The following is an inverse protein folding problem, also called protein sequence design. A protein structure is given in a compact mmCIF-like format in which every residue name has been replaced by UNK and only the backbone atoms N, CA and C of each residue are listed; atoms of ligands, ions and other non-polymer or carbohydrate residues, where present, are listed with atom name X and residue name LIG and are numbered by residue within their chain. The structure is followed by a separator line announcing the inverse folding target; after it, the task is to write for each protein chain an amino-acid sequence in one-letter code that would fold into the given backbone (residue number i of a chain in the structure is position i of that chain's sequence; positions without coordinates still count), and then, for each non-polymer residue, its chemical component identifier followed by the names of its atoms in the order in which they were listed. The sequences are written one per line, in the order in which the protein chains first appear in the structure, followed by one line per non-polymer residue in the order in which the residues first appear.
data_IF_316267444316
#
_entry.id   IF_316267444316
#
_cell.length_a   1.000
_cell.length_b   1.000
_cell.length_c   1.000
_cell.angle_alpha   90.00
_cell.angle_beta   90.00
_cell.angle_gamma   90.00
#
_symmetry.space_group_name_H-M   'P 1'
#
loop_
_entity.id
_entity.type
_entity.pdbx_description
1 polymer ?
#
# COMPACT_ATOMS: atom_id res chain seq x y z
N UNK A 1 5.38 -11.55 0.23
CA UNK A 1 6.37 -11.61 -0.83
C UNK A 1 6.54 -10.24 -1.88
N UNK A 2 7.79 -9.89 -1.89
CA UNK A 2 7.67 -8.98 -3.10
C UNK A 2 7.25 -9.29 -4.53
N UNK A 3 6.19 -8.47 -4.98
CA UNK A 3 5.33 -9.03 -6.00
C UNK A 3 5.79 -7.69 -7.02
N UNK A 4 6.63 -7.56 -8.04
CA UNK A 4 7.31 -6.73 -8.81
C UNK A 4 5.62 -6.13 -9.64
N UNK A 5 4.35 -7.19 -10.01
CA UNK A 5 3.73 -6.63 -11.12
C UNK A 5 3.42 -5.60 -10.48
N UNK A 6 3.21 -5.23 -8.60
CA UNK A 6 2.03 -3.72 -8.10
C UNK A 6 3.16 -2.47 -8.18
N UNK A 7 4.68 -2.76 -8.92
CA UNK A 7 5.37 -1.66 -8.95
C UNK A 7 4.93 -1.21 -10.42
N UNK A 8 4.92 0.11 -10.88
CA UNK A 8 5.48 0.77 -11.98
C UNK A 8 6.93 0.21 -12.92
N UNK A 9 6.59 0.39 -14.10
CA UNK A 9 7.47 -0.32 -15.10
C UNK A 9 9.12 0.06 -14.84
N UNK A 10 9.10 1.97 -14.23
CA UNK A 10 10.10 2.68 -14.15
C UNK A 10 10.56 2.51 -13.01
N UNK A 11 9.56 1.86 -12.17
CA UNK A 11 9.79 1.70 -10.69
C UNK A 11 11.54 2.10 -10.47
N UNK A 12 12.03 1.68 -10.80
CA UNK A 12 13.82 1.41 -10.53
C UNK A 12 14.40 2.93 -11.04
N UNK A 13 13.93 3.38 -12.28
CA UNK A 13 14.33 4.66 -12.13
C UNK A 13 13.60 5.89 -11.23
N UNK A 14 12.42 5.35 -10.88
CA UNK A 14 11.91 6.76 -10.00
C UNK A 14 12.43 6.91 -8.43
N UNK A 15 12.62 5.33 -8.13
CA UNK A 15 13.29 4.72 -6.66
C UNK A 15 14.78 5.31 -7.22
N UNK A 16 15.55 5.71 -8.03
CA UNK A 16 16.88 6.17 -8.24
C UNK A 16 16.81 7.83 -8.05
N UNK A 17 15.78 8.42 -8.33
CA UNK A 17 15.69 9.89 -8.60
C UNK A 17 15.30 10.50 -6.72
N UNK A 18 14.31 8.95 -6.54
CA UNK A 18 13.91 9.71 -5.07
C UNK A 18 14.99 9.66 -4.22
N UNK A 19 16.06 8.67 -4.16
CA UNK A 19 17.15 8.69 -3.57
C UNK A 19 18.36 9.70 -3.38
N UNK A 20 18.17 9.76 -5.36
CA UNK A 20 19.02 10.90 -5.34
C UNK A 20 18.74 12.47 -4.85
N UNK A 21 17.66 12.56 -4.93
CA UNK A 21 16.51 14.08 -4.27
C UNK A 21 16.94 14.18 -2.99
N UNK A 22 16.85 13.11 -1.91
CA UNK A 22 17.07 12.66 -0.43
C UNK A 22 18.54 12.63 -0.38
N UNK A 23 19.30 13.09 -1.15
CA UNK A 23 20.84 13.10 -0.87
C UNK A 23 21.43 11.75 -0.31
N UNK A 24 20.73 10.48 -0.81
CA UNK A 24 21.07 9.41 -0.18
C UNK A 24 20.54 9.14 1.34
N UNK A 25 20.33 10.37 2.06
CA UNK A 25 19.89 10.20 3.24
C UNK A 25 18.59 9.71 3.37
N UNK A 26 18.51 8.95 4.97
CA UNK A 26 16.69 8.66 5.66
C UNK A 26 16.09 10.32 5.88
N UNK A 27 14.93 10.48 5.27
CA UNK A 27 14.55 11.84 5.79
C UNK A 27 13.98 11.64 7.08
N UNK A 28 13.86 10.72 8.21
CA UNK A 28 13.74 10.46 9.36
C UNK A 28 14.99 10.54 9.97
N UNK A 29 15.83 10.01 9.90
CA UNK A 29 17.00 9.90 10.71
C UNK A 29 18.33 10.42 9.94
N UNK A 30 18.11 11.11 8.90
CA UNK A 30 19.77 11.38 8.63
C UNK A 30 20.80 10.72 8.08
N UNK A 31 20.46 9.38 8.64
CA UNK A 31 21.31 8.18 7.93
C UNK A 31 21.91 7.98 6.58
N UNK A 32 23.67 7.87 5.98
CA UNK A 32 23.48 7.59 4.67
C UNK A 32 23.44 6.37 4.10
N UNK A 33 22.94 6.47 3.03
CA UNK A 33 22.66 5.02 2.23
C UNK A 33 24.14 4.28 2.39
N UNK A 34 24.21 2.72 2.55
CA UNK A 34 25.15 1.96 2.81
C UNK A 34 26.49 2.40 3.79
N UNK A 35 25.90 3.20 4.76
CA UNK A 35 27.22 3.42 5.79
C UNK A 35 26.62 2.48 6.67
N UNK A 36 28.02 1.92 7.39
CA UNK A 36 27.90 0.61 7.98
C UNK A 36 27.76 1.14 10.11
N UNK A 37 26.98 0.60 10.56
CA UNK A 37 26.46 1.22 11.74
C UNK A 37 26.42 -0.29 12.61
N UNK A 38 26.49 -0.01 14.16
CA UNK A 38 26.87 -1.00 14.75
C UNK A 38 25.36 -0.96 15.58
N UNK A 39 25.03 -2.74 15.60
CA UNK A 39 23.39 -2.87 16.14
C UNK A 39 23.75 -3.14 17.52
N UNK A 40 23.13 -2.33 18.16
CA UNK A 40 22.64 -1.31 19.80
C UNK A 40 22.45 -2.75 20.29
N UNK A 41 21.86 -4.18 19.71
CA UNK A 41 21.36 -5.53 20.27
C UNK A 41 22.56 -6.58 20.46
N UNK A 42 23.23 -6.48 19.22
CA UNK A 42 24.73 -7.66 19.47
C UNK A 42 25.97 -7.19 19.22
N UNK A 43 26.40 -5.53 18.97
CA UNK A 43 27.24 -4.97 18.86
C UNK A 43 27.84 -5.34 17.00
N UNK A 44 27.27 -6.35 16.22
CA UNK A 44 28.16 -6.41 14.93
C UNK A 44 27.69 -4.96 14.34
N UNK A 45 28.64 -5.10 13.45
CA UNK A 45 28.47 -3.90 12.11
C UNK A 45 27.29 -4.71 11.20
N UNK A 46 26.58 -3.92 10.83
CA UNK A 46 25.35 -3.91 9.84
C UNK A 46 25.84 -2.63 8.83
N UNK A 47 25.37 -2.96 7.76
CA UNK A 47 25.28 -2.46 6.19
C UNK A 47 23.75 -1.37 6.47
N UNK A 48 23.55 0.06 6.43
CA UNK A 48 22.51 0.47 6.16
C UNK A 48 22.18 0.51 4.52
N UNK A 49 20.64 -0.20 4.36
CA UNK A 49 20.21 0.12 3.22
C UNK A 49 18.93 1.51 3.08
N UNK A 50 18.66 2.43 2.08
CA UNK A 50 17.70 2.91 2.14
C UNK A 50 16.76 2.22 1.30
N UNK A 51 15.14 2.52 1.71
CA UNK A 51 14.33 1.99 0.78
C UNK A 51 13.38 2.99 0.49
N UNK A 52 12.08 3.09 -0.16
CA UNK A 52 11.36 3.94 -0.74
C UNK A 52 9.84 3.44 0.17
N UNK A 53 9.21 3.95 1.26
CA UNK A 53 7.84 4.01 1.63
C UNK A 53 6.73 4.85 1.37
N UNK A 54 5.92 4.63 0.82
CA UNK A 54 4.74 4.96 0.63
C UNK A 54 3.69 6.00 1.79
N UNK A 55 3.98 6.98 1.87
CA UNK A 55 3.01 7.63 2.33
C UNK A 55 1.49 7.27 2.90
N UNK A 56 1.04 6.46 1.83
CA UNK A 56 -0.44 5.90 2.44
C UNK A 56 -0.05 4.59 2.28
N UNK A 57 -1.45 4.03 3.09
CA UNK A 57 -1.59 2.38 1.81
C UNK A 57 -1.76 1.85 0.78
N UNK A 58 -1.50 0.89 0.17
CA UNK A 58 -2.38 0.54 -1.20
C UNK A 58 -1.69 1.44 -2.18
N UNK A 59 -1.02 2.69 -2.15
CA UNK A 59 -0.43 3.12 -3.48
C UNK A 59 0.61 2.91 -4.15
N UNK A 60 1.12 1.86 -3.71
CA UNK A 60 2.62 0.86 -4.37
C UNK A 60 2.35 1.30 -6.12
N UNK A 61 1.35 0.77 -6.71
CA UNK A 61 0.57 0.68 -8.00
C UNK A 61 0.74 2.44 -8.74
N UNK A 62 0.37 3.15 -7.86
CA UNK A 62 0.49 4.56 -8.49
C UNK A 62 1.70 5.45 -8.92
N UNK A 63 1.82 6.04 -9.83
CA UNK A 63 3.02 6.69 -11.00
C UNK A 63 3.43 7.82 -9.15
N UNK A 64 2.31 8.75 -9.37
CA UNK A 64 2.39 10.04 -8.57
C UNK A 64 2.13 9.40 -7.14
N UNK A 65 2.42 8.50 -6.51
CA UNK A 65 2.08 8.37 -4.90
C UNK A 65 2.93 8.87 -4.14
N UNK A 66 2.71 9.72 -2.86
CA UNK A 66 3.87 10.45 -2.31
C UNK A 66 4.15 9.89 -1.48
N UNK A 67 6.06 9.37 -1.55
CA UNK A 67 6.69 8.72 -0.98
C UNK A 67 7.64 9.30 -0.11
N UNK A 68 8.52 8.73 0.71
CA UNK A 68 9.76 9.09 1.63
C UNK A 68 10.55 8.28 1.22
N UNK A 69 12.12 8.78 1.18
CA UNK A 69 13.06 7.85 1.98
C UNK A 69 13.74 7.63 2.83
N UNK A 70 13.53 6.01 3.21
CA UNK A 70 13.92 5.68 4.94
C UNK A 70 14.80 4.16 4.93
N UNK A 71 15.34 4.73 6.09
CA UNK A 71 16.44 3.31 6.38
C UNK A 71 15.34 2.37 7.09
N UNK A 72 15.97 0.99 6.96
CA UNK A 72 15.25 0.01 7.73
C UNK A 72 14.36 0.01 8.68
N UNK A 73 15.25 0.51 9.61
CA UNK A 73 14.51 1.09 11.15
C UNK A 73 13.79 1.84 11.06
N UNK A 74 13.63 3.18 10.58
CA UNK A 74 12.67 3.98 10.31
C UNK A 74 11.58 3.90 9.47
N UNK A 75 11.60 2.82 8.06
CA UNK A 75 10.02 1.98 7.80
C UNK A 75 9.62 1.09 8.32
N UNK A 76 10.68 0.30 8.79
CA UNK A 76 9.74 -0.49 9.80
C UNK A 76 8.73 0.09 11.04
N UNK A 77 9.42 1.10 11.35
CA UNK A 77 8.33 2.06 13.01
C UNK A 77 7.27 2.47 12.32
N UNK A 78 7.52 2.95 10.74
CA UNK A 78 6.99 4.05 10.29
C UNK A 78 5.38 3.32 9.76
N UNK A 79 5.52 1.46 9.36
CA UNK A 79 5.12 0.85 8.74
C UNK A 79 4.19 0.07 9.67
N UNK A 80 4.56 0.22 11.17
CA UNK A 80 3.28 0.14 11.96
C UNK A 80 2.34 0.71 12.67
N UNK A 81 2.05 2.35 11.97
CA UNK A 81 0.75 2.87 11.51
C UNK A 81 -0.22 2.13 10.41
N UNK A 82 0.34 1.09 9.65
CA UNK A 82 -0.78 0.64 8.64
C UNK A 82 -0.73 -0.84 9.24
N UNK A 83 -0.23 -1.54 10.16
CA UNK A 83 -0.38 -2.70 11.08
C UNK A 83 -1.43 -2.63 11.84
N UNK A 84 -1.26 -1.37 12.48
CA UNK A 84 -3.16 -1.02 13.41
C UNK A 84 -4.74 -1.27 12.80
N UNK A 85 -4.87 -2.42 12.64
CA UNK A 85 -5.91 -2.20 12.34
C UNK A 85 -6.53 -2.29 13.49
N UNK A 86 -7.61 -1.28 13.88
CA UNK A 86 -8.27 -1.04 15.13
C UNK A 86 -9.56 -2.18 15.34
N UNK A 87 -9.96 -3.50 14.54
CA UNK A 87 -11.28 -3.96 15.05
C UNK A 87 -10.65 -5.57 14.84
N UNK A 88 -11.73 -6.28 15.12
CA UNK A 88 -11.52 -7.54 15.14
C UNK A 88 -11.48 -7.69 13.62
N UNK A 89 -10.38 -8.42 13.26
CA UNK A 89 -10.44 -8.86 11.60
C UNK A 89 -11.54 -10.02 11.59
N UNK A 90 -13.25 -9.80 11.29
CA UNK A 90 -13.95 -11.02 10.66
C UNK A 90 -13.49 -11.45 9.16
N UNK A 91 -12.30 -12.66 9.87
CA UNK A 91 -11.38 -13.45 9.00
C UNK A 91 -13.33 -14.58 7.78
N UNK A 92 -13.35 -13.37 7.10
CA UNK A 92 -14.09 -14.04 5.91
C UNK A 92 -12.87 -14.22 4.62
N UNK A 93 -12.49 -14.98 4.35
CA UNK A 93 -11.57 -15.56 3.81
C UNK A 93 -12.41 -15.77 2.15
N UNK A 94 -12.02 -14.62 1.26
CA UNK A 94 -12.11 -14.61 0.25
C UNK A 94 -11.78 -15.71 -1.03
N UNK A 95 -10.59 -16.56 -0.78
CA UNK A 95 -9.33 -16.65 -1.77
C UNK A 95 -8.41 -15.87 -1.87
N UNK A 96 -7.55 -15.96 -3.40
CA UNK A 96 -6.80 -14.70 -3.61
C UNK A 96 -7.77 -14.13 -4.21
N UNK A 97 -7.84 -12.26 -4.39
CA UNK A 97 -8.21 -11.75 -5.32
C UNK A 97 -7.40 -10.63 -6.03
N UNK A 98 -6.82 -10.09 -7.03
CA UNK A 98 -5.98 -9.85 -7.61
C UNK A 98 -6.77 -8.49 -8.43
N UNK A 99 -6.30 -7.25 -7.52
CA UNK A 99 -7.52 -6.04 -8.36
C UNK A 99 -6.40 -5.16 -9.18
N UNK A 100 -6.99 -4.43 -10.07
CA UNK A 100 -6.89 -4.46 -10.95
C UNK A 100 -7.16 -3.17 -11.63
N UNK A 101 -6.26 -1.76 -11.87
CA UNK A 101 -6.82 -0.48 -12.09
C UNK A 101 -6.27 -0.09 -13.18
N UNK A 102 -7.33 0.80 -14.36
CA UNK A 102 -6.78 1.34 -15.40
C UNK A 102 -5.36 2.62 -14.88
N UNK A 103 -4.10 2.89 -15.57
CA UNK A 103 -3.79 3.94 -15.34
C UNK A 103 -2.68 4.36 -16.67
N UNK A 104 -2.79 5.18 -17.28
CA UNK A 104 -2.24 5.57 -18.48
C UNK A 104 -2.82 4.73 -19.36
N UNK A 105 -3.92 4.40 -19.62
CA UNK A 105 -4.61 3.34 -20.78
C UNK A 105 -4.45 2.10 -20.34
N UNK A 106 -3.89 1.30 -19.49
CA UNK A 106 -3.05 0.56 -19.05
C UNK A 106 -3.81 -0.34 -17.90
N UNK A 107 -4.03 -1.46 -17.52
CA UNK A 107 -4.24 -2.37 -16.59
C UNK A 107 -3.38 -2.72 -15.59
N UNK A 108 -2.95 -1.96 -14.59
CA UNK A 108 -2.08 -2.44 -13.84
C UNK A 108 -2.46 -3.04 -12.27
N UNK A 109 -2.10 -4.21 -12.00
CA UNK A 109 -2.51 -4.71 -10.34
C UNK A 109 -2.19 -3.46 -9.04
N UNK A 110 -3.40 -2.71 -8.92
CA UNK A 110 -3.10 -2.53 -7.45
C UNK A 110 -3.10 -2.62 -6.31
N UNK A 111 -3.66 -4.10 -6.34
CA UNK A 111 -3.33 -4.97 -5.01
C UNK A 111 -3.73 -6.18 -5.15
N UNK A 112 -3.09 -7.04 -4.14
CA UNK A 112 -3.83 -8.26 -3.49
C UNK A 112 -4.60 -8.62 -2.18
N UNK A 113 -5.36 -8.70 -2.52
CA UNK A 113 -6.59 -9.28 -1.12
C UNK A 113 -6.67 -10.93 -0.65
N UNK A 114 -7.01 -11.11 0.94
CA UNK A 114 -6.96 -12.49 0.84
C UNK A 114 -8.52 -12.61 1.74
N UNK A 115 -8.65 -11.27 2.56
CA UNK A 115 -9.97 -11.39 3.22
C UNK A 115 -10.98 -9.86 2.64
N UNK A 116 -12.18 -9.89 2.90
CA UNK A 116 -13.10 -9.18 2.45
C UNK A 116 -12.84 -7.53 3.25
N UNK A 117 -12.17 -7.95 4.08
CA UNK A 117 -11.45 -6.72 4.82
C UNK A 117 -10.08 -5.80 4.02
N UNK A 118 -9.34 -6.47 3.44
CA UNK A 118 -8.08 -6.43 2.86
C UNK A 118 -8.64 -6.11 1.18
N UNK A 119 -9.56 -6.13 0.98
CA UNK A 119 -10.22 -5.78 -0.25
C UNK A 119 -11.14 -4.69 -0.32
N UNK A 120 -11.73 -4.42 0.69
CA UNK A 120 -12.46 -2.94 1.10
C UNK A 120 -11.24 -1.84 1.36
N UNK A 121 -10.14 -2.19 2.53
CA UNK A 121 -9.32 -1.37 2.32
C UNK A 121 -8.51 -0.86 1.69
N UNK A 122 -8.38 -1.84 0.31
CA UNK A 122 -7.47 -1.42 -0.85
C UNK A 122 -8.11 -0.86 -1.80
N UNK A 123 -9.72 -0.82 -1.95
CA UNK A 123 -10.61 -0.41 -2.92
C UNK A 123 -11.06 1.14 -1.78
N UNK A 124 -11.06 1.39 -0.82
CA UNK A 124 -10.75 2.64 -0.31
C UNK A 124 -9.89 3.48 0.08
N UNK A 125 -8.14 3.02 -0.24
CA UNK A 125 -7.58 3.90 -0.56
C UNK A 125 -7.28 3.88 -2.13
N UNK A 126 -8.16 3.64 -2.91
CA UNK A 126 -7.99 4.37 -4.45
C UNK A 126 -8.72 5.45 -4.36
N UNK A 127 -8.39 6.36 -5.67
CA UNK A 127 -9.41 7.58 -5.71
C UNK A 127 -10.29 7.77 -5.76
N UNK A 128 -11.07 8.89 -5.58
CA UNK A 128 -12.43 9.36 -6.57
C UNK A 128 -12.54 8.59 -7.97
N UNK A 129 -13.64 7.89 -8.48
CA UNK A 129 -14.43 7.63 -9.87
C UNK A 129 -13.14 6.78 -10.49
N UNK A 130 -12.56 5.85 -9.30
CA UNK A 130 -11.37 4.97 -9.86
C UNK A 130 -12.10 3.72 -10.60
N UNK A 131 -12.23 3.07 -11.93
CA UNK A 131 -12.52 2.01 -12.16
C UNK A 131 -11.49 0.99 -12.30
N UNK A 132 -12.19 -0.02 -11.59
CA UNK A 132 -11.00 -1.14 -10.95
C UNK A 132 -11.84 -2.76 -11.48
N UNK A 133 -11.05 -3.33 -12.03
CA UNK A 133 -11.31 -4.76 -12.17
C UNK A 133 -10.86 -5.70 -11.38
N UNK A 134 -11.91 -6.85 -10.53
CA UNK A 134 -10.90 -7.49 -9.69
C UNK A 134 -11.36 -8.84 -10.73
N UNK A 135 -10.24 -10.11 -10.01
CA UNK A 135 -10.26 -11.21 -10.94
C UNK A 135 -9.93 -12.25 -9.35
N UNK A 136 -11.08 -13.25 -9.05
CA UNK A 136 -11.02 -14.12 -7.90
C UNK A 136 -10.19 -15.17 -8.63
N UNK A 137 -9.17 -15.34 -7.83
CA UNK A 137 -8.14 -16.69 -7.91
C UNK A 137 -8.52 -17.86 -6.94
N UNK A 138 -8.50 -18.94 -7.77
CA UNK A 138 -8.19 -20.11 -7.10
C UNK A 138 -7.52 -21.40 -7.36
N UNK A 139 -6.76 -21.51 -7.20
CA UNK A 139 -5.60 -22.60 -7.95
C UNK A 139 -5.11 -22.37 -9.24
N UNK A 140 -4.73 -21.13 -8.79
CA UNK A 140 -4.23 -20.25 -10.12
C UNK A 140 -5.11 -19.63 -11.06
N UNK A 141 -6.04 -20.32 -10.89
CA UNK A 141 -7.22 -20.22 -12.16
C UNK A 141 -8.21 -19.13 -11.81
N UNK A 142 -8.53 -18.05 -12.63
CA UNK A 142 -9.56 -16.90 -12.43
C UNK A 142 -10.66 -18.05 -12.50
N UNK A 143 -11.86 -17.97 -10.95
CA UNK A 143 -12.87 -18.51 -11.10
C UNK A 143 -14.01 -17.17 -11.20
N UNK A 144 -13.79 -16.22 -11.27
CA UNK A 144 -14.97 -15.06 -11.07
C UNK A 144 -14.34 -13.62 -11.53
N UNK A 145 -14.98 -12.97 -12.57
CA UNK A 145 -14.04 -11.24 -11.98
C UNK A 145 -15.51 -10.38 -12.18
N UNK A 146 -14.81 -8.99 -11.84
CA UNK A 146 -16.13 -8.33 -11.61
C UNK A 146 -15.56 -6.73 -11.74
N UNK A 147 -16.19 -5.77 -12.46
CA UNK A 147 -15.92 -4.52 -12.88
C UNK A 147 -16.72 -3.37 -12.31
N UNK A 148 -15.54 -2.56 -11.78
CA UNK A 148 -16.66 -1.78 -10.61
C UNK A 148 -15.87 -0.47 -11.12
N UNK A 149 -16.67 0.44 -10.39
CA UNK A 149 -16.16 2.18 -9.68
C UNK A 149 -16.47 2.36 -8.32
N UNK A 150 -15.55 3.45 -8.23
CA UNK A 150 -15.62 4.09 -7.41
C UNK A 150 -16.30 5.19 -6.99
N UNK A 151 -17.33 5.68 -6.30
CA UNK A 151 -18.50 7.01 -6.35
C UNK A 151 -17.68 8.11 -5.57
N UNK A 152 -18.35 8.97 -5.79
CA UNK A 152 -18.21 10.20 -5.20
C UNK A 152 -18.98 10.41 -3.68
N UNK A 153 -19.71 9.39 -3.27
CA UNK A 153 -20.66 9.69 -2.35
C UNK A 153 -20.25 8.41 -1.23
N UNK A 154 -18.90 8.65 -0.35
CA UNK A 154 -19.67 8.23 0.82
C UNK A 154 -18.64 6.47 0.80
N UNK A 155 -18.34 6.01 -0.57
CA UNK A 155 -17.55 4.45 -0.36
C UNK A 155 -18.69 3.58 -0.83
N UNK A 156 -19.53 3.82 -1.69
CA UNK A 156 -20.45 3.03 -2.54
C UNK A 156 -19.60 2.84 -3.90
N UNK A 157 -19.69 1.94 -4.30
CA UNK A 157 -18.83 0.76 -5.56
C UNK A 157 -20.26 0.49 -6.11
N UNK A 158 -19.81 1.27 -7.19
CA UNK A 158 -20.91 0.58 -8.55
C UNK A 158 -20.66 -0.65 -9.16
N UNK A 159 -21.45 -1.30 -8.96
CA UNK A 159 -21.33 -2.95 -10.40
C UNK A 159 -21.64 -2.38 -11.44
N UNK A 160 -20.55 -2.84 -12.37
CA UNK A 160 -21.18 -2.16 -13.61
C UNK A 160 -20.99 -4.12 -14.45
N UNK A 161 -20.30 -4.97 -13.95
CA UNK A 161 -20.70 -6.18 -14.42
C UNK A 161 -20.03 -7.16 -13.20
N UNK A 162 -20.40 -8.61 -12.98
CA UNK A 162 -19.95 -9.46 -12.03
C UNK A 162 -19.95 -11.02 -12.73
N UNK A 163 -19.41 -11.89 -12.56
CA UNK A 163 -19.18 -13.26 -13.44
C UNK A 163 -18.72 -14.17 -12.35
N UNK A 164 -19.26 -15.90 -12.68
CA UNK A 164 -18.48 -16.63 -11.70
C UNK A 164 -18.79 -16.13 -10.01
N UNK A 165 -17.60 -16.06 -9.27
CA UNK A 165 -17.43 -16.53 -8.09
C UNK A 165 -17.30 -14.70 -7.12
N UNK A 166 -17.31 -13.70 -8.52
CA UNK A 166 -17.60 -12.40 -7.72
C UNK A 166 -19.06 -11.93 -7.74
N UNK A 167 -19.91 -12.60 -8.35
CA UNK A 167 -21.16 -12.42 -8.06
C UNK A 167 -21.64 -12.08 -7.01
N UNK A 168 -22.24 -11.06 -6.80
CA UNK A 168 -22.84 -10.06 -5.19
C UNK A 168 -21.24 -10.15 -4.48
N UNK A 169 -20.42 -9.68 -4.89
CA UNK A 169 -18.91 -9.66 -4.05
C UNK A 169 -18.67 -8.12 -3.83
N UNK A 170 -19.38 -7.24 -4.79
CA UNK A 170 -19.10 -5.27 -4.41
C UNK A 170 -18.93 -5.06 -3.48
N UNK A 171 -17.69 -4.43 -2.88
CA UNK A 171 -16.82 -4.45 -1.44
C UNK A 171 -17.71 -3.06 -0.82
N UNK A 172 -18.28 -3.67 -0.05
CA UNK A 172 -19.22 -2.83 1.16
C UNK A 172 -17.76 -1.40 1.69
N UNK A 173 -17.80 -0.18 1.10
CA UNK A 173 -16.83 -0.01 2.11
C UNK A 173 -17.18 1.24 3.49
N UNK A 174 -16.35 0.91 4.54
CA UNK A 174 -16.93 1.46 5.68
C UNK A 174 -17.12 2.85 5.05
N UNK A 175 -18.40 3.63 6.46
CA UNK A 175 -18.38 5.21 6.04
C UNK A 175 -17.04 5.93 6.49
N UNK A 176 -16.34 7.06 5.60
CA UNK A 176 -15.18 7.30 5.78
C UNK A 176 -14.70 7.92 7.44
N UNK A 177 -13.83 6.68 8.04
CA UNK A 177 -13.77 7.05 8.88
C UNK A 177 -12.27 7.94 9.61
N UNK A 178 -12.65 9.11 9.92
CA UNK A 178 -11.89 10.36 9.68
C UNK A 178 -10.37 9.59 10.76
N UNK A 179 -9.39 9.09 10.14
CA UNK A 179 -8.79 8.90 11.18
C UNK A 179 -7.83 10.08 11.68
N UNK A 180 -8.28 10.72 12.81
CA UNK A 180 -7.07 11.34 13.38
C UNK A 180 -5.86 11.49 13.30
N UNK A 181 -4.83 11.70 12.41
CA UNK A 181 -3.18 11.43 12.81
C UNK A 181 -3.46 12.32 14.03
N UNK A 182 -2.60 11.73 15.33
CA UNK A 182 -2.20 12.11 16.49
C UNK A 182 -0.51 12.33 16.03
N UNK A 183 -0.32 13.41 15.50
CA UNK A 183 1.06 14.08 15.39
C UNK A 183 1.63 13.97 16.62
N UNK A 184 2.31 13.07 16.81
CA UNK A 184 3.43 13.11 18.13
C UNK A 184 4.27 13.93 18.28
N UNK A 185 4.55 15.17 17.98
CA UNK A 185 5.08 16.54 18.40
C UNK A 185 6.33 15.68 19.44
N UNK A 186 7.22 15.45 18.97
CA UNK A 186 8.28 15.31 20.71
C UNK A 186 8.85 16.89 20.66
N UNK A 187 8.42 17.54 21.27
CA UNK A 187 9.00 18.98 21.83
C UNK A 187 9.89 18.22 22.71
N UNK A 188 11.55 18.72 22.25
CA UNK A 188 12.60 18.58 23.10
C UNK A 188 12.87 18.93 24.25
N UNK A 189 12.75 18.14 25.19
CA UNK A 189 13.67 18.33 26.60
C UNK A 189 14.81 18.87 26.19
N UNK A 190 15.24 20.21 25.85
CA UNK A 190 16.26 20.83 26.55
C UNK A 190 16.45 21.66 27.83
N UNK A 191 17.22 21.63 28.78
CA UNK A 191 17.77 22.05 30.37
C UNK A 191 16.95 20.52 30.88
#
# INVERSE_FOLDING_TARGET
MFDARLYPAEWRALRRQKLEAAGYRCEECGVLDRSVMKSARTGEDYMVYLSIAHKKQYQTWLHEAETMVLCQRCHRRYDRQFRRKGGARTYTPISRIDVYVQEGGRSVLAGEARTYDDLRDLVAAMPEHTSFEVHMVMHMAIVGNGLYIKDEQGGVVKVLAEYGACVGLAPQLPPLATFKIKHARKEGKHE
#
